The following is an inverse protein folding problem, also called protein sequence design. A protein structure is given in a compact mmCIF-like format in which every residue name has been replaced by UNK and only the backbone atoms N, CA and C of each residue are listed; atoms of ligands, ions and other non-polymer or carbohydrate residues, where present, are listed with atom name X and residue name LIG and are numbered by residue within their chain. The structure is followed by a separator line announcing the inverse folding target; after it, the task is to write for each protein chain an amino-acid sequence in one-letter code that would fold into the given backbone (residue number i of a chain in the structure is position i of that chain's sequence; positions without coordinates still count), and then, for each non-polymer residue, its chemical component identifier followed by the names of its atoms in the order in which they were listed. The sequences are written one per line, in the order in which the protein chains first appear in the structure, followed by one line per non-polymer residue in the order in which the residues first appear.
data_IF_681853370961
#
_entry.id   IF_681853370961
#
_cell.length_a   1.000
_cell.length_b   1.000
_cell.length_c   1.000
_cell.angle_alpha   90.00
_cell.angle_beta   90.00
_cell.angle_gamma   90.00
#
_symmetry.space_group_name_H-M   'P 1'
#
loop_
_entity.id
_entity.type
_entity.pdbx_description
1 polymer ?
#
# COMPACT_ATOMS: atom_id res chain seq x y z
N UNK A 1 -7.47 28.76 -13.46
CA UNK A 1 -8.53 27.81 -12.67
C UNK A 1 -7.27 27.00 -12.34
N UNK A 2 -7.85 26.74 -10.63
CA UNK A 2 -6.86 26.13 -9.98
C UNK A 2 -7.85 25.03 -9.17
N UNK A 3 -7.61 23.85 -10.42
CA UNK A 3 -8.82 22.42 -9.96
C UNK A 3 -7.99 21.94 -8.72
N UNK A 4 -8.92 21.95 -7.81
CA UNK A 4 -9.11 21.40 -6.54
C UNK A 4 -8.69 19.85 -6.54
N UNK A 5 -7.60 19.66 -5.81
CA UNK A 5 -7.39 18.59 -5.88
C UNK A 5 -7.74 17.68 -4.79
N UNK A 6 -8.57 16.71 -5.65
CA UNK A 6 -9.44 15.64 -4.17
C UNK A 6 -8.76 14.80 -3.60
N UNK A 7 -7.78 14.99 -2.53
CA UNK A 7 -7.19 14.34 -1.58
C UNK A 7 -8.22 12.94 -1.27
N UNK A 8 -9.70 13.31 -1.44
CA UNK A 8 -10.08 11.43 -0.34
C UNK A 8 -10.12 10.65 -2.08
N UNK A 9 -10.34 11.11 -3.10
CA UNK A 9 -10.12 9.98 -3.98
C UNK A 9 -8.94 9.44 -3.75
N UNK A 10 -7.39 10.09 -3.58
CA UNK A 10 -6.09 9.54 -3.64
C UNK A 10 -6.31 8.57 -2.46
N UNK A 11 -6.28 9.32 -1.65
CA UNK A 11 -6.34 7.88 -0.22
C UNK A 11 -6.74 6.81 -0.52
N UNK A 12 -7.63 6.75 -1.24
CA UNK A 12 -9.21 5.85 -0.96
C UNK A 12 -8.14 4.72 -1.86
N UNK A 13 -7.34 4.92 -2.80
CA UNK A 13 -6.53 4.00 -3.70
C UNK A 13 -5.00 3.17 -2.66
N UNK A 14 -5.14 3.76 -1.67
CA UNK A 14 -3.92 2.88 -0.59
C UNK A 14 -4.66 2.24 0.84
N UNK A 15 -4.57 0.82 0.15
CA UNK A 15 -5.37 0.00 1.27
C UNK A 15 -4.59 0.07 2.92
N UNK A 16 -3.65 0.78 3.16
CA UNK A 16 -3.02 0.72 4.38
C UNK A 16 -3.43 1.70 4.71
N UNK A 17 -3.85 3.28 4.45
CA UNK A 17 -4.73 3.73 5.28
C UNK A 17 -6.27 3.57 5.99
N UNK A 18 -6.63 2.31 5.68
CA UNK A 18 -7.96 1.67 6.27
C UNK A 18 -7.72 0.98 6.97
N UNK A 19 -5.99 0.86 7.63
CA UNK A 19 -5.70 0.20 8.82
C UNK A 19 -5.64 0.79 10.02
N UNK A 20 -6.26 -0.11 11.39
CA UNK A 20 -6.76 0.12 12.35
C UNK A 20 -4.96 -0.46 13.20
N UNK A 21 -4.56 0.56 14.02
CA UNK A 21 -3.68 -0.05 14.76
C UNK A 21 -3.82 0.30 16.71
N UNK A 22 -4.26 -0.96 17.46
CA UNK A 22 -4.77 -0.51 18.60
C UNK A 22 -6.12 0.28 18.73
N UNK A 23 -6.99 0.06 17.56
CA UNK A 23 -8.14 0.96 17.86
C UNK A 23 -7.93 2.06 16.96
N UNK A 24 -6.60 2.80 16.52
CA UNK A 24 -6.74 3.96 16.15
C UNK A 24 -6.18 3.67 14.56
N UNK A 25 -6.94 4.69 13.64
CA UNK A 25 -6.52 4.74 12.15
C UNK A 25 -5.20 4.71 12.45
N UNK A 26 -4.42 4.62 11.08
CA UNK A 26 -2.84 4.48 11.15
C UNK A 26 -2.70 5.42 10.59
N UNK A 27 -1.44 6.34 10.87
CA UNK A 27 -0.47 7.65 10.08
C UNK A 27 0.55 7.22 9.76
N UNK A 28 0.74 7.14 8.58
CA UNK A 28 2.09 7.18 8.32
C UNK A 28 3.12 8.42 8.04
N UNK A 29 4.01 8.58 8.75
CA UNK A 29 4.84 10.00 8.71
C UNK A 29 6.58 9.86 8.09
N UNK A 30 6.50 8.49 7.76
CA UNK A 30 7.94 7.62 7.40
C UNK A 30 8.11 7.81 5.68
N UNK A 31 7.50 8.71 4.99
CA UNK A 31 7.97 8.79 3.55
C UNK A 31 9.43 8.03 3.40
N UNK A 32 9.98 8.66 3.26
CA UNK A 32 11.36 8.27 3.29
C UNK A 32 12.34 7.02 3.02
N UNK A 33 11.51 6.07 4.54
CA UNK A 33 12.20 5.01 4.90
C UNK A 33 11.17 3.78 4.00
N UNK A 34 9.74 4.70 2.95
CA UNK A 34 9.26 3.47 2.51
C UNK A 34 7.82 4.41 2.10
N UNK A 35 7.31 4.00 0.34
CA UNK A 35 5.93 4.68 0.25
C UNK A 35 5.08 3.74 0.28
N UNK A 36 3.13 4.24 0.58
CA UNK A 36 2.46 3.05 0.99
C UNK A 36 2.51 3.05 -0.98
N UNK A 37 1.69 1.20 -0.59
CA UNK A 37 1.60 0.64 -2.33
C UNK A 37 -0.07 0.79 -2.34
N UNK A 38 -0.57 1.59 -3.78
CA UNK A 38 -1.95 1.80 -3.93
C UNK A 38 -2.39 0.48 -4.91
N UNK A 39 -3.57 -0.07 -4.55
CA UNK A 39 -4.25 -1.50 -4.41
C UNK A 39 -4.27 -1.72 -6.27
N UNK A 40 -3.78 -0.87 -7.25
CA UNK A 40 -4.07 -0.77 -8.97
C UNK A 40 -2.63 -1.61 -8.98
N UNK A 41 -1.22 -0.75 -8.35
CA UNK A 41 -0.08 -1.21 -8.43
C UNK A 41 0.26 -2.81 -7.82
N UNK A 42 -0.58 -3.27 -7.04
CA UNK A 42 -0.72 -4.49 -6.06
C UNK A 42 -1.59 -5.52 -6.80
N UNK A 43 -2.51 -5.37 -7.54
CA UNK A 43 -2.95 -6.23 -8.39
C UNK A 43 -2.37 -6.31 -9.64
N UNK A 44 -1.73 -5.52 -9.91
CA UNK A 44 -0.88 -5.48 -11.31
C UNK A 44 0.09 -6.46 -11.16
N UNK A 45 0.91 -6.32 -9.96
CA UNK A 45 2.22 -7.48 -9.98
C UNK A 45 1.13 -8.84 -9.17
N UNK A 46 0.21 -8.65 -8.55
CA UNK A 46 -0.45 -10.06 -8.30
C UNK A 46 -0.96 -11.18 -9.98
N UNK A 47 -0.80 -10.05 -10.77
CA UNK A 47 -0.67 -10.85 -12.31
C UNK A 47 0.07 -11.11 -13.29
N UNK A 48 1.59 -10.61 -12.45
CA UNK A 48 2.99 -11.46 -13.18
C UNK A 48 2.43 -12.84 -12.92
N UNK A 49 3.28 -14.00 -13.81
CA UNK A 49 2.89 -15.55 -14.02
C UNK A 49 3.69 -15.86 -12.87
N UNK A 50 4.76 -15.11 -12.06
CA UNK A 50 5.86 -16.12 -11.29
C UNK A 50 5.37 -15.28 -10.07
N UNK A 51 4.29 -14.17 -9.40
CA UNK A 51 3.57 -14.11 -8.16
C UNK A 51 3.75 -15.40 -7.21
N UNK A 52 2.72 -16.19 -7.79
CA UNK A 52 2.52 -17.15 -6.56
C UNK A 52 3.41 -18.13 -6.28
N UNK A 53 4.89 -18.29 -7.23
CA UNK A 53 6.02 -19.29 -7.04
C UNK A 53 6.84 -18.66 -5.73
N UNK A 54 6.30 -17.10 -5.88
CA UNK A 54 7.94 -16.04 -4.85
C UNK A 54 7.37 -16.09 -3.67
N UNK A 55 6.22 -16.38 -3.15
CA UNK A 55 5.61 -16.45 -1.83
C UNK A 55 6.58 -17.08 -0.83
N UNK A 56 6.95 -18.49 -1.62
CA UNK A 56 7.13 -19.72 -0.62
C UNK A 56 8.93 -19.27 -0.28
N UNK A 57 9.39 -18.30 -1.07
CA UNK A 57 10.79 -17.69 -0.83
C UNK A 57 11.39 -16.55 -0.20
N UNK A 58 10.02 -15.70 -0.21
CA UNK A 58 10.15 -14.29 0.36
C UNK A 58 9.26 -14.36 1.97
N UNK A 59 9.70 -14.95 2.68
CA UNK A 59 9.08 -14.60 4.01
C UNK A 59 9.25 -13.23 4.64
N UNK A 60 8.09 -12.49 4.38
CA UNK A 60 7.82 -11.56 5.37
C UNK A 60 7.68 -9.99 4.69
N UNK A 61 9.19 -10.06 4.12
CA UNK A 61 9.83 -8.80 3.83
C UNK A 61 9.20 -7.57 3.33
N UNK A 62 8.22 -7.91 2.58
CA UNK A 62 7.28 -7.02 2.09
C UNK A 62 5.99 -6.57 2.43
N UNK A 63 5.37 -7.59 3.52
CA UNK A 63 4.10 -7.54 4.48
C UNK A 63 4.61 -7.04 5.56
N UNK A 64 6.03 -6.56 5.94
CA UNK A 64 6.35 -6.20 7.39
C UNK A 64 7.01 -4.87 7.50
N UNK A 65 7.45 -4.89 5.79
CA UNK A 65 8.43 -3.11 6.01
C UNK A 65 7.43 -2.14 5.49
N UNK A 66 5.89 -2.14 5.69
CA UNK A 66 4.96 -1.32 5.78
C UNK A 66 4.18 -1.47 6.91
#
# INVERSE_FOLDING_TARGET
MTARFDLESVRSQFPAFNRTVEGHPVVFLDGAAGSQVPSRVAEAVKRLPYWHQRQSRWPVCYQRRK
#
